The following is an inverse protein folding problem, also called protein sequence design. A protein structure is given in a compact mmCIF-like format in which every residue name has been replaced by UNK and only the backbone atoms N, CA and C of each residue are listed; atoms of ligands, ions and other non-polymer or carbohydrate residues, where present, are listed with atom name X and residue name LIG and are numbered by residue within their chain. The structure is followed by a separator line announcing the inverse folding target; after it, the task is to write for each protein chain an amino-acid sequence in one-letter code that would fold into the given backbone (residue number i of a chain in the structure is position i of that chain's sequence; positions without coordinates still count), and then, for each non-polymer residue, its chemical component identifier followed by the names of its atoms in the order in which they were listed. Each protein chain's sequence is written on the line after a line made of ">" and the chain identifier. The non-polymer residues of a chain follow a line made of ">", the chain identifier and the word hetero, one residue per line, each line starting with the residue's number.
data_IF_267419426682
#
_entry.id   IF_267419426682
#
_cell.length_a   1.000
_cell.length_b   1.000
_cell.length_c   1.000
_cell.angle_alpha   90.00
_cell.angle_beta   90.00
_cell.angle_gamma   90.00
#
_symmetry.space_group_name_H-M   'P 1'
#
loop_
_entity.id
_entity.type
_entity.pdbx_description
1 polymer ?
#
# COMPACT_ATOMS: atom_id res chain seq x y z
N UNK A 1 -49.09 25.28 -1.85
CA UNK A 1 -48.98 25.82 -0.50
C UNK A 1 -47.51 25.43 -0.04
N UNK A 2 -46.59 26.14 -0.13
CA UNK A 2 -45.52 26.51 0.70
C UNK A 2 -44.71 25.46 -0.27
N UNK A 3 -43.70 26.15 -1.37
CA UNK A 3 -42.69 25.87 -2.25
C UNK A 3 -41.78 25.16 -1.03
N UNK A 4 -41.19 23.68 -1.30
CA UNK A 4 -40.02 23.30 -0.92
C UNK A 4 -38.72 23.84 -1.23
N UNK A 5 -38.67 25.43 -1.03
CA UNK A 5 -37.40 25.78 -1.04
C UNK A 5 -36.08 25.79 -0.02
N UNK A 6 -35.88 24.98 0.01
CA UNK A 6 -34.38 24.21 0.57
C UNK A 6 -34.23 23.16 0.33
N UNK A 7 -34.08 22.30 -1.05
CA UNK A 7 -33.16 21.84 -1.60
C UNK A 7 -31.83 22.46 -1.25
N UNK A 8 -31.15 21.86 -0.88
CA UNK A 8 -29.50 22.56 0.15
C UNK A 8 -28.72 23.05 -1.84
N UNK A 9 -28.50 24.10 -1.81
CA UNK A 9 -27.85 24.20 -3.77
C UNK A 9 -26.66 23.57 -3.65
N UNK A 10 -26.77 23.47 -4.93
CA UNK A 10 -25.62 22.22 -5.40
C UNK A 10 -23.95 23.13 -4.81
N UNK A 11 -23.89 24.41 -4.43
CA UNK A 11 -22.65 25.16 -4.41
C UNK A 11 -22.27 24.83 -2.27
N UNK A 12 -23.50 24.88 -1.55
CA UNK A 12 -23.66 24.34 -0.21
C UNK A 12 -22.82 23.08 -0.38
N UNK A 13 -23.41 22.09 -0.87
CA UNK A 13 -23.42 20.61 -0.53
C UNK A 13 -22.57 20.50 -1.07
N UNK A 14 -21.40 21.11 -1.81
CA UNK A 14 -20.41 20.98 -2.72
C UNK A 14 -19.31 21.68 -1.94
N UNK A 15 -19.84 22.79 -0.79
CA UNK A 15 -18.70 23.32 0.33
C UNK A 15 -19.00 22.40 1.66
N UNK A 16 -20.03 21.51 1.80
CA UNK A 16 -19.89 20.32 2.94
C UNK A 16 -19.29 19.41 2.38
N UNK A 17 -19.53 18.79 1.63
CA UNK A 17 -18.62 17.40 0.68
C UNK A 17 -17.20 17.39 0.84
N UNK A 18 -16.73 18.98 0.71
CA UNK A 18 -14.60 19.15 0.42
C UNK A 18 -14.46 18.66 1.34
N UNK A 19 -15.34 19.07 2.83
CA UNK A 19 -14.55 19.10 4.37
C UNK A 19 -14.38 17.18 4.51
N UNK A 20 -14.88 16.45 3.66
CA UNK A 20 -15.04 15.25 4.10
C UNK A 20 -13.40 14.59 3.61
N UNK A 21 -12.96 13.83 4.18
CA UNK A 21 -11.68 12.76 3.53
C UNK A 21 -12.36 12.40 2.30
N UNK A 22 -11.78 11.89 1.57
CA UNK A 22 -12.28 10.99 0.34
C UNK A 22 -12.42 9.91 0.65
N UNK A 23 -12.46 9.34 1.17
CA UNK A 23 -13.27 7.69 1.41
C UNK A 23 -15.07 8.05 1.80
N UNK A 24 -14.97 9.52 3.11
CA UNK A 24 -16.51 10.11 2.70
C UNK A 24 -16.78 10.45 1.72
N UNK A 25 -16.44 10.86 0.95
CA UNK A 25 -16.66 11.59 -0.68
C UNK A 25 -16.77 10.37 -1.32
N UNK A 26 -16.16 9.20 -1.22
CA UNK A 26 -16.25 8.27 -2.20
C UNK A 26 -17.82 7.34 -1.60
N UNK A 27 -18.30 7.21 -0.54
CA UNK A 27 -19.16 6.69 0.60
C UNK A 27 -20.76 7.80 -0.07
N UNK A 28 -20.29 9.18 0.02
CA UNK A 28 -21.42 10.20 0.06
C UNK A 28 -21.62 9.61 -1.54
N UNK A 29 -20.61 9.57 -2.56
CA UNK A 29 -20.96 9.54 -3.74
C UNK A 29 -22.32 8.00 -4.34
N UNK A 30 -21.79 7.04 -3.27
CA UNK A 30 -22.88 6.12 -3.44
C UNK A 30 -24.27 6.45 -2.88
N UNK A 31 -24.45 7.44 -1.70
CA UNK A 31 -25.44 7.86 -1.19
C UNK A 31 -26.88 8.18 -2.39
N UNK A 32 -26.90 9.12 -3.27
CA UNK A 32 -28.22 9.29 -4.40
C UNK A 32 -27.21 10.30 -5.12
N UNK A 33 -28.20 10.41 -6.37
CA UNK A 33 -27.61 10.51 -7.64
C UNK A 33 -27.48 11.96 -7.48
N UNK A 34 -28.44 12.81 -6.74
CA UNK A 34 -27.56 14.41 -6.91
C UNK A 34 -26.70 14.37 -6.20
N UNK A 35 -26.15 14.22 -5.21
CA UNK A 35 -24.77 13.94 -4.59
C UNK A 35 -23.75 13.32 -5.49
N UNK A 36 -23.98 12.30 -5.88
CA UNK A 36 -22.98 11.87 -6.67
C UNK A 36 -22.68 12.70 -8.17
N UNK A 37 -23.78 13.41 -8.62
CA UNK A 37 -23.85 14.40 -9.72
C UNK A 37 -23.26 15.70 -9.17
N UNK A 38 -23.11 16.47 -7.77
CA UNK A 38 -22.39 17.40 -7.50
C UNK A 38 -21.04 17.13 -7.70
N UNK A 39 -20.72 15.85 -6.53
CA UNK A 39 -19.22 15.28 -6.55
C UNK A 39 -18.59 14.97 -8.40
N UNK A 40 -19.29 14.70 -8.91
CA UNK A 40 -18.52 13.89 -10.51
C UNK A 40 -18.73 15.43 -10.97
N UNK A 41 -19.39 16.78 -11.38
CA UNK A 41 -19.67 17.37 -11.79
C UNK A 41 -18.48 18.41 -11.58
N UNK A 42 -18.52 18.82 -9.77
CA UNK A 42 -17.70 19.77 -9.29
C UNK A 42 -15.94 18.71 -9.32
N UNK A 43 -16.12 18.05 -9.68
CA UNK A 43 -14.76 16.52 -10.04
C UNK A 43 -14.06 16.75 -8.16
N UNK A 44 -14.99 16.69 -7.24
CA UNK A 44 -14.33 16.55 -5.84
C UNK A 44 -13.08 15.51 -5.99
N UNK A 45 -13.74 14.34 -6.20
CA UNK A 45 -13.19 13.54 -6.36
C UNK A 45 -11.77 13.29 -7.50
N UNK A 46 -10.42 12.90 -6.98
CA UNK A 46 -9.30 13.35 -8.11
C UNK A 46 -9.22 12.37 -9.03
N UNK A 47 -9.72 12.32 -10.10
CA UNK A 47 -9.54 11.24 -11.11
C UNK A 47 -8.48 10.88 -11.49
N UNK A 48 -7.21 11.97 -11.06
CA UNK A 48 -5.89 11.68 -11.70
C UNK A 48 -4.80 11.17 -10.56
N UNK A 49 -5.41 10.60 -8.65
CA UNK A 49 -4.75 9.97 -7.99
C UNK A 49 -5.92 8.81 -7.45
N UNK A 50 -7.19 8.47 -7.76
CA UNK A 50 -7.68 7.21 -7.37
C UNK A 50 -8.24 6.61 -8.96
N UNK A 51 -7.79 5.16 -9.08
CA UNK A 51 -8.59 4.73 -10.03
C UNK A 51 -9.85 4.45 -9.71
N UNK A 52 -10.87 5.43 -10.77
CA UNK A 52 -12.52 5.41 -10.03
C UNK A 52 -12.91 4.07 -10.75
N UNK A 53 -12.61 3.76 -11.15
CA UNK A 53 -13.05 1.82 -11.50
C UNK A 53 -11.72 1.01 -11.32
N UNK A 54 -12.08 -0.05 -11.09
CA UNK A 54 -11.36 -1.37 -11.46
C UNK A 54 -10.49 -1.26 -12.72
N UNK A 55 -9.34 -1.14 -13.38
CA UNK A 55 -8.54 -1.16 -14.44
C UNK A 55 -8.10 -2.99 -14.80
N UNK A 56 -7.92 -3.71 -13.40
CA UNK A 56 -7.48 -4.84 -13.75
C UNK A 56 -6.86 -5.51 -12.26
N UNK A 57 -6.57 -6.43 -12.55
CA UNK A 57 -5.57 -7.13 -11.40
C UNK A 57 -4.52 -8.07 -11.55
N UNK A 58 -3.12 -7.89 -10.69
CA UNK A 58 -2.17 -8.00 -10.77
C UNK A 58 -1.77 -9.32 -9.81
N UNK A 59 -1.70 -10.35 -10.20
CA UNK A 59 -1.39 -11.89 -9.95
C UNK A 59 0.13 -12.39 -10.01
N UNK A 60 0.93 -12.80 -8.40
CA UNK A 60 2.11 -12.79 -8.67
C UNK A 60 1.65 -14.40 -8.30
N UNK A 61 2.65 -15.26 -9.55
CA UNK A 61 2.72 -16.63 -9.45
C UNK A 61 4.07 -17.12 -8.85
N UNK A 62 3.81 -17.71 -7.39
CA UNK A 62 4.97 -17.60 -6.77
C UNK A 62 5.91 -18.78 -7.64
N UNK A 63 5.59 -20.03 -8.12
CA UNK A 63 6.24 -20.82 -9.01
C UNK A 63 7.16 -19.99 -10.04
N UNK A 64 6.65 -19.24 -10.53
CA UNK A 64 6.97 -18.74 -11.89
C UNK A 64 7.91 -17.31 -11.67
N UNK A 65 7.90 -16.69 -10.10
CA UNK A 65 8.46 -15.81 -10.18
C UNK A 65 8.37 -14.30 -10.67
N UNK A 66 6.97 -14.20 -11.76
CA UNK A 66 6.63 -13.13 -12.30
C UNK A 66 4.89 -13.09 -11.79
N UNK A 67 4.82 -11.64 -12.28
CA UNK A 67 3.55 -11.04 -12.10
C UNK A 67 2.58 -10.70 -13.53
N UNK A 68 1.39 -11.57 -13.42
CA UNK A 68 0.45 -11.40 -14.37
C UNK A 68 -0.60 -10.12 -14.28
N UNK A 69 -0.60 -9.69 -15.37
CA UNK A 69 -2.10 -8.54 -15.30
C UNK A 69 -3.04 -9.12 -15.68
N UNK A 70 -4.80 -9.54 -15.48
CA UNK A 70 -5.63 -9.47 -15.94
C UNK A 70 -6.43 -8.42 -15.83
N UNK A 71 -6.25 -7.50 -17.40
CA UNK A 71 -7.53 -6.82 -17.40
C UNK A 71 -9.05 -6.58 -17.51
N UNK A 72 -9.97 -5.55 -17.18
CA UNK A 72 -11.19 -5.63 -17.37
C UNK A 72 -11.61 -5.75 -18.99
N UNK A 73 -12.53 -6.04 -19.64
CA UNK A 73 -12.63 -6.07 -21.11
C UNK A 73 -13.47 -4.89 -21.20
N UNK A 74 -13.74 -4.45 -20.51
CA UNK A 74 -15.10 -2.80 -20.87
C UNK A 74 -14.66 -1.49 -20.45
N UNK A 75 -13.77 -1.48 -20.04
CA UNK A 75 -13.07 0.05 -19.66
C UNK A 75 -11.75 0.77 -20.61
N UNK A 76 -12.28 1.60 -21.67
CA UNK A 76 -11.48 1.90 -22.47
C UNK A 76 -10.23 2.90 -22.27
N UNK A 77 -9.83 2.76 -20.91
CA UNK A 77 -8.63 3.48 -20.89
C UNK A 77 -7.31 2.32 -20.03
N UNK A 78 -7.13 1.89 -21.12
CA UNK A 78 -6.16 0.21 -20.87
C UNK A 78 -5.01 0.72 -19.67
N UNK A 79 -5.17 0.63 -18.65
CA UNK A 79 -3.96 0.05 -17.79
C UNK A 79 -2.89 -0.78 -18.68
N UNK A 80 -2.17 -0.39 -18.77
CA UNK A 80 -1.35 -1.43 -19.40
C UNK A 80 -0.44 -2.11 -17.99
N UNK A 81 -1.05 -3.53 -18.27
CA UNK A 81 -0.05 -4.72 -17.23
C UNK A 81 1.43 -4.97 -17.42
N UNK A 82 1.70 -4.03 -18.08
CA UNK A 82 3.40 -4.20 -18.78
C UNK A 82 4.20 -3.45 -17.70
N UNK A 83 5.20 -3.92 -16.99
CA UNK A 83 5.78 -2.77 -16.28
C UNK A 83 7.84 -3.07 -16.31
N UNK A 84 8.02 -3.58 -17.76
CA UNK A 84 9.20 -3.68 -18.46
C UNK A 84 10.18 -2.76 -18.57
N UNK A 85 8.97 -1.40 -18.93
CA UNK A 85 9.35 0.18 -18.84
C UNK A 85 9.95 0.96 -17.04
N UNK A 86 10.16 0.02 -16.45
CA UNK A 86 10.69 0.06 -15.23
C UNK A 86 12.20 -0.57 -15.05
N UNK A 87 13.08 -1.23 -15.98
CA UNK A 87 14.05 -1.95 -15.98
C UNK A 87 14.76 -1.07 -17.28
N UNK A 88 15.68 -0.30 -16.79
CA UNK A 88 16.70 0.05 -17.34
C UNK A 88 17.95 -1.44 -17.99
N UNK A 89 17.49 -2.03 -19.06
CA UNK A 89 19.14 -2.84 -19.73
C UNK A 89 17.99 -3.66 -20.57
N UNK A 90 19.12 -4.95 -21.30
CA UNK A 90 18.88 -6.25 -21.74
C UNK A 90 17.44 -7.07 -20.86
N UNK A 91 16.82 -7.54 -21.59
CA UNK A 91 15.72 -8.28 -20.77
C UNK A 91 16.27 -9.66 -20.58
N UNK A 92 17.17 -10.59 -20.63
CA UNK A 92 17.67 -11.80 -20.61
C UNK A 92 18.02 -11.69 -19.31
N UNK A 93 18.61 -11.05 -18.64
CA UNK A 93 19.81 -11.06 -17.46
C UNK A 93 18.66 -10.52 -16.13
N UNK A 94 17.85 -10.01 -16.08
CA UNK A 94 17.05 -9.65 -15.08
C UNK A 94 16.14 -10.61 -14.35
N UNK A 95 15.99 -9.74 -13.19
CA UNK A 95 14.59 -10.50 -12.26
C UNK A 95 13.37 -10.80 -12.48
N UNK A 96 12.49 -11.62 -12.85
CA UNK A 96 11.28 -11.46 -13.22
C UNK A 96 10.42 -10.23 -12.18
N UNK A 97 9.90 -9.95 -13.18
CA UNK A 97 9.03 -8.57 -12.51
C UNK A 97 7.87 -9.17 -11.36
N UNK A 98 8.38 -8.65 -9.99
CA UNK A 98 7.09 -9.43 -8.95
C UNK A 98 6.77 -8.09 -7.85
N UNK A 99 5.27 -8.01 -8.12
CA UNK A 99 5.23 -6.64 -7.10
C UNK A 99 5.11 -7.33 -5.93
N UNK A 100 5.90 -6.46 -5.09
CA UNK A 100 5.76 -6.87 -3.55
C UNK A 100 4.44 -6.47 -2.56
N UNK A 101 4.10 -5.33 -2.90
CA UNK A 101 3.31 -4.28 -2.33
C UNK A 101 2.17 -3.53 -3.23
N UNK A 102 1.53 -3.09 -2.79
CA UNK A 102 0.52 -2.41 -3.73
C UNK A 102 -0.52 -1.27 -2.47
N UNK A 103 -0.52 0.14 -2.62
CA UNK A 103 -1.49 0.58 -1.81
C UNK A 103 -2.22 1.60 -2.74
N UNK A 104 -3.39 2.44 -2.68
CA UNK A 104 -4.05 3.53 -3.11
C UNK A 104 -3.33 3.36 -5.10
N UNK A 105 -3.57 2.50 -5.31
CA UNK A 105 -2.94 2.51 -6.87
C UNK A 105 -1.66 2.29 -7.02
N UNK A 106 -0.89 2.55 -6.34
CA UNK A 106 0.61 2.36 -6.76
C UNK A 106 0.87 0.83 -6.23
N UNK A 107 2.09 0.24 -6.98
CA UNK A 107 2.63 -0.92 -7.04
C UNK A 107 4.10 -0.54 -6.37
N UNK A 108 4.72 -1.44 -5.63
CA UNK A 108 6.08 -1.31 -5.18
C UNK A 108 7.04 -2.89 -6.02
N UNK A 109 7.69 -2.33 -6.40
CA UNK A 109 8.81 -3.27 -6.72
C UNK A 109 9.98 -3.50 -6.30
N UNK A 110 10.83 -4.59 -6.63
CA UNK A 110 11.87 -4.40 -5.83
C UNK A 110 13.13 -3.16 -5.73
N UNK A 111 12.93 -2.38 -7.21
CA UNK A 111 13.72 -1.68 -7.19
C UNK A 111 13.16 0.05 -7.36
N UNK A 112 11.66 -0.06 -7.18
CA UNK A 112 10.93 1.17 -7.40
C UNK A 112 9.48 0.73 -7.09
N UNK A 113 9.08 2.12 -7.12
CA UNK A 113 7.39 2.41 -6.69
C UNK A 113 6.90 2.79 -8.17
N UNK A 114 6.06 2.21 -8.85
CA UNK A 114 5.20 2.64 -10.31
C UNK A 114 3.81 3.02 -10.10
N UNK A 115 3.28 4.04 -10.69
CA UNK A 115 2.07 4.14 -10.98
C UNK A 115 1.77 3.20 -12.45
N UNK A 116 1.15 2.18 -12.29
CA UNK A 116 0.69 1.34 -13.70
C UNK A 116 -0.38 2.45 -14.55
N UNK A 117 -0.86 3.44 -13.92
CA UNK A 117 -2.13 4.12 -14.56
C UNK A 117 -1.38 5.67 -15.23
N UNK A 118 -0.21 6.14 -14.90
CA UNK A 118 0.12 7.17 -15.55
C UNK A 118 1.65 6.13 -16.08
N UNK A 119 1.90 5.17 -16.06
CA UNK A 119 3.13 4.71 -16.62
C UNK A 119 4.52 5.31 -15.50
N UNK A 120 4.47 6.52 -14.70
CA UNK A 120 5.23 6.72 -13.97
C UNK A 120 5.69 5.75 -13.00
N UNK A 121 7.52 6.23 -12.75
CA UNK A 121 7.86 5.58 -11.37
C UNK A 121 9.12 6.16 -11.19
N UNK A 122 9.07 5.46 -9.61
CA UNK A 122 10.44 6.43 -8.87
C UNK A 122 11.21 5.25 -8.47
N UNK A 123 12.28 5.36 -8.60
CA UNK A 123 13.58 4.18 -8.06
C UNK A 123 13.48 4.67 -7.08
N UNK A 124 13.87 3.26 -5.78
CA UNK A 124 14.07 3.42 -4.52
C UNK A 124 15.59 3.15 -3.94
N UNK A 125 16.11 3.87 -3.62
CA UNK A 125 17.65 3.70 -2.87
C UNK A 125 17.55 2.22 -2.47
N UNK A 126 18.98 1.74 -2.21
CA UNK A 126 18.75 0.15 -1.77
C UNK A 126 18.33 0.23 -0.41
N UNK A 127 18.07 -0.68 -0.31
CA UNK A 127 17.35 -0.58 1.52
C UNK A 127 18.59 -0.66 2.38
N UNK A 128 19.08 0.26 3.50
CA UNK A 128 20.16 -0.26 4.18
C UNK A 128 20.61 -1.66 4.80
N UNK A 129 21.28 -1.88 4.66
CA UNK A 129 21.70 -3.24 5.59
C UNK A 129 21.13 -3.24 7.18
N UNK A 130 20.30 -4.24 7.09
CA UNK A 130 20.05 -5.21 8.79
C UNK A 130 21.21 -4.86 9.88
N UNK A 131 21.21 -4.58 11.18
CA UNK A 131 22.25 -5.01 12.19
C UNK A 131 22.36 -6.38 12.04
N UNK A 132 23.88 -6.45 12.03
CA UNK A 132 24.35 -7.78 11.92
C UNK A 132 24.73 -8.03 12.98
N UNK A 133 24.55 -8.89 13.87
CA UNK A 133 23.35 -9.95 13.93
C UNK A 133 21.98 -9.50 13.72
N UNK A 134 21.26 -10.32 12.89
CA UNK A 134 19.85 -10.14 13.22
C UNK A 134 19.91 -10.19 14.98
N UNK A 135 18.51 -9.50 15.63
CA UNK A 135 17.95 -9.60 16.65
C UNK A 135 18.13 -11.37 16.76
N UNK A 136 17.72 -12.36 18.09
CA UNK A 136 17.40 -13.74 17.92
C UNK A 136 15.94 -14.20 17.81
N UNK A 137 16.14 -14.75 16.70
CA UNK A 137 14.68 -15.16 16.18
C UNK A 137 14.12 -14.57 15.00
N UNK A 138 15.16 -13.36 14.65
CA UNK A 138 14.57 -12.14 13.17
C UNK A 138 15.06 -14.02 12.04
N UNK A 139 14.52 -14.30 11.20
CA UNK A 139 14.97 -14.66 10.24
C UNK A 139 14.55 -13.77 9.03
N UNK A 140 15.48 -13.30 8.53
CA UNK A 140 15.98 -12.54 7.30
C UNK A 140 15.24 -12.45 6.73
N UNK A 141 13.88 -11.93 6.12
CA UNK A 141 13.43 -11.44 4.73
C UNK A 141 12.62 -9.87 5.31
N UNK A 142 12.76 -8.80 5.68
CA UNK A 142 11.95 -7.65 5.63
C UNK A 142 11.11 -7.70 4.91
N UNK A 143 10.00 -7.29 4.99
CA UNK A 143 8.79 -6.96 4.55
C UNK A 143 8.54 -5.75 4.36
N UNK A 144 9.20 -5.48 3.22
CA UNK A 144 8.41 -3.94 2.27
C UNK A 144 6.73 -3.63 2.29
N UNK A 145 6.25 -2.71 2.83
CA UNK A 145 5.30 -1.78 3.06
C UNK A 145 5.05 -0.69 2.25
N UNK A 146 3.84 -0.39 1.71
CA UNK A 146 3.89 0.80 0.57
C UNK A 146 2.91 1.55 0.80
N UNK A 147 3.01 3.09 1.72
CA UNK A 147 2.06 3.34 2.24
C UNK A 147 2.11 4.78 1.38
N UNK A 148 0.92 4.91 0.54
CA UNK A 148 0.64 5.99 -0.43
C UNK A 148 -0.76 6.51 -0.21
N UNK A 149 -0.89 7.98 0.34
CA UNK A 149 -2.24 8.42 0.68
C UNK A 149 -2.13 9.80 -0.53
N UNK A 150 -3.12 9.35 -1.62
CA UNK A 150 -3.57 10.30 -2.89
C UNK A 150 -3.72 11.35 -2.51
N UNK A 151 -4.83 11.44 -1.31
CA UNK A 151 -5.47 12.86 -0.37
C UNK A 151 -4.43 14.06 0.07
N UNK A 152 -3.66 13.30 0.73
CA UNK A 152 -2.23 14.33 1.13
C UNK A 152 -1.57 15.12 0.73
N UNK A 153 -1.33 13.79 -0.42
CA UNK A 153 -0.46 14.13 -1.99
C UNK A 153 0.15 13.46 -2.67
N UNK A 154 -0.24 14.05 -4.05
CA UNK A 154 -0.25 13.20 -5.10
C UNK A 154 1.37 12.22 -5.73
N UNK A 155 2.27 13.17 -5.52
CA UNK A 155 3.26 12.48 -5.57
C UNK A 155 4.60 11.92 -4.36
N UNK A 156 3.59 12.18 -2.92
CA UNK A 156 4.46 11.77 -1.60
C UNK A 156 4.00 10.08 -1.18
N UNK A 157 4.81 9.49 -1.38
CA UNK A 157 4.81 8.01 -0.66
C UNK A 157 5.91 7.11 0.53
N UNK A 158 5.03 6.99 1.12
CA UNK A 158 6.57 6.32 2.00
C UNK A 158 6.49 4.61 1.92
N UNK A 159 7.87 4.21 2.25
CA UNK A 159 8.15 2.53 2.34
C UNK A 159 8.30 2.15 3.75
N UNK A 160 7.87 0.95 4.44
CA UNK A 160 8.63 0.70 5.60
C UNK A 160 8.77 -0.79 5.02
N UNK A 161 10.00 -0.82 6.15
CA UNK A 161 10.65 -2.25 6.19
C UNK A 161 9.81 -2.91 7.82
N UNK A 162 8.91 -3.58 7.30
CA UNK A 162 8.56 -4.60 8.26
C UNK A 162 9.41 -5.84 8.76
N UNK A 163 9.71 -5.98 9.70
CA UNK A 163 10.66 -7.36 10.78
C UNK A 163 9.53 -8.70 10.21
N UNK A 164 9.90 -9.56 10.11
CA UNK A 164 9.09 -10.79 9.64
C UNK A 164 8.81 -10.98 11.13
N UNK A 165 8.00 -12.18 11.05
CA UNK A 165 7.52 -13.06 12.65
C UNK A 165 9.03 -13.76 12.61
N UNK A 166 9.37 -13.95 14.13
CA UNK A 166 10.53 -14.87 14.14
C UNK A 166 9.94 -16.20 13.83
N UNK A 167 10.75 -17.65 12.90
CA UNK A 167 9.73 -18.27 13.09
C UNK A 167 11.05 -19.56 13.82
N UNK A 168 10.68 -20.63 14.18
CA UNK A 168 11.31 -21.34 15.34
C UNK A 168 11.99 -22.73 14.60
N UNK A 169 13.02 -22.12 13.39
CA UNK A 169 13.60 -22.91 12.57
C UNK A 169 14.73 -22.79 13.66
N UNK A 170 15.18 -21.92 13.94
CA UNK A 170 16.70 -21.83 14.98
C UNK A 170 16.33 -22.02 16.69
N UNK A 171 16.84 -23.28 17.01
CA UNK A 171 16.90 -23.70 18.58
C UNK A 171 17.53 -22.44 19.98
N UNK A 172 17.26 -21.35 19.29
CA UNK A 172 18.44 -20.48 19.70
C UNK A 172 17.28 -19.31 20.60
N UNK A 173 16.39 -19.09 20.30
CA UNK A 173 15.29 -18.03 20.87
C UNK A 173 14.29 -19.06 22.80
N UNK A 174 15.56 -18.55 23.34
CA UNK A 174 15.13 -19.32 24.59
C UNK A 174 14.23 -17.97 25.41
N UNK A 175 14.32 -16.84 24.89
CA UNK A 175 13.71 -15.61 25.71
C UNK A 175 12.20 -15.74 25.11
N UNK A 176 11.40 -15.35 26.29
CA UNK A 176 9.93 -15.02 25.89
C UNK A 176 9.70 -13.66 25.34
N UNK A 177 10.58 -13.60 24.23
CA UNK A 177 9.84 -11.66 23.62
C UNK A 177 8.53 -12.07 23.39
N UNK A 178 7.80 -10.68 23.82
CA UNK A 178 6.30 -10.40 22.94
C UNK A 178 6.08 -9.99 21.89
N UNK A 179 5.12 -10.70 20.81
CA UNK A 179 4.97 -10.06 19.62
C UNK A 179 3.29 -9.52 19.22
N UNK A 180 3.45 -8.18 18.36
CA UNK A 180 4.80 -7.56 18.03
C UNK A 180 5.65 -7.01 19.61
N UNK A 181 6.47 -6.52 19.77
CA UNK A 181 7.09 -5.83 20.83
C UNK A 181 6.21 -4.49 21.63
N UNK A 182 6.34 -4.16 22.47
CA UNK A 182 5.75 -2.61 22.68
C UNK A 182 6.50 -0.98 22.09
N UNK A 183 7.83 -1.60 22.14
CA UNK A 183 8.28 -0.50 20.89
C UNK A 183 8.79 -0.82 19.81
N UNK A 184 8.80 -0.65 18.68
CA UNK A 184 9.20 -1.19 17.09
C UNK A 184 9.91 -0.07 16.26
N UNK A 185 11.18 0.00 16.54
CA UNK A 185 11.90 0.69 15.29
C UNK A 185 11.76 -0.20 14.32
N UNK A 186 11.04 1.18 13.08
CA UNK A 186 10.68 0.75 11.66
C UNK A 186 12.10 1.79 10.85
N UNK A 187 12.21 1.19 9.69
CA UNK A 187 13.05 1.75 8.55
C UNK A 187 12.03 2.48 7.93
N UNK A 188 12.17 3.40 7.06
CA UNK A 188 10.79 3.86 6.32
C UNK A 188 11.48 5.35 5.39
N UNK A 189 11.62 4.79 3.90
CA UNK A 189 11.35 5.77 3.10
C UNK A 189 10.64 6.40 2.99
N UNK A 190 11.50 7.76 2.39
CA UNK A 190 9.71 8.99 2.53
C UNK A 190 10.30 9.56 0.80
N UNK A 191 9.62 9.49 0.04
CA UNK A 191 9.64 10.24 -1.47
C UNK A 191 9.94 11.60 -1.26
N UNK A 192 10.01 12.45 -0.34
CA UNK A 192 9.94 13.72 -0.35
C UNK A 192 11.39 13.87 0.48
N UNK A 193 11.64 13.21 1.14
CA UNK A 193 13.48 13.43 1.94
C UNK A 193 14.68 12.76 0.96
N UNK A 194 13.58 11.76 0.17
CA UNK A 194 14.71 11.10 -1.05
C UNK A 194 15.73 10.01 0.16
N UNK A 195 15.41 9.59 1.27
CA UNK A 195 15.93 9.04 2.46
C UNK A 195 15.38 8.35 3.21
N UNK A 196 16.13 6.92 3.95
CA UNK A 196 15.86 6.39 4.99
C UNK A 196 15.90 6.88 6.47
N UNK A 197 14.86 6.90 7.17
CA UNK A 197 14.83 7.06 8.29
C UNK A 197 14.21 6.37 9.73
N UNK A 198 14.99 6.29 10.50
CA UNK A 198 14.07 5.11 11.69
C UNK A 198 13.08 5.82 12.28
N UNK A 199 11.86 5.60 12.71
CA UNK A 199 11.12 5.50 12.98
C UNK A 199 10.57 5.21 14.06
N UNK A 200 10.46 5.20 15.51
CA UNK A 200 9.68 4.71 16.26
C UNK A 200 8.30 4.25 16.48
N UNK A 201 7.56 3.24 16.98
CA UNK A 201 6.34 3.01 16.81
C UNK A 201 5.57 2.14 18.20
N UNK A 202 4.83 2.11 18.63
CA UNK A 202 4.47 2.15 20.07
C UNK A 202 3.58 1.16 19.79
N UNK A 203 3.18 -0.32 20.43
CA UNK A 203 2.25 -1.30 20.38
C UNK A 203 1.45 -0.22 21.10
N UNK A 204 -0.24 0.10 20.53
CA UNK A 204 -1.60 -0.13 21.04
C UNK A 204 -1.98 -1.55 21.71
N UNK A 205 -2.50 -1.59 22.91
CA UNK A 205 -2.73 -2.80 23.35
C UNK A 205 -1.98 -4.13 23.93
N UNK A 206 -2.66 -5.38 23.62
CA UNK A 206 -2.29 -6.65 24.62
C UNK A 206 -1.18 -6.84 23.06
N UNK A 207 0.24 -7.63 23.63
CA UNK A 207 0.78 -8.50 22.89
C UNK A 207 -0.72 -9.53 22.26
N UNK A 208 -0.03 -9.72 20.95
CA UNK A 208 -0.75 -10.25 20.21
C UNK A 208 -0.26 -12.24 20.89
N UNK A 209 0.88 -11.98 21.32
CA UNK A 209 1.42 -13.66 22.20
C UNK A 209 2.96 -13.33 22.50
N UNK A 210 3.50 -14.47 22.89
CA UNK A 210 4.53 -14.67 23.39
C UNK A 210 5.29 -15.45 22.11
N UNK A 211 6.59 -15.34 22.21
CA UNK A 211 7.36 -16.27 21.00
C UNK A 211 7.45 -17.47 21.36
N UNK A 212 7.08 -18.47 22.28
CA UNK A 212 6.49 -19.83 22.93
C UNK A 212 5.33 -19.92 22.88
N UNK A 213 4.25 -19.12 22.46
CA UNK A 213 2.88 -19.49 22.53
C UNK A 213 2.57 -18.98 21.13
N UNK A 214 3.16 -18.13 19.80
CA UNK A 214 2.80 -18.43 18.94
C UNK A 214 3.55 -19.74 17.68
N UNK A 215 4.03 -20.68 18.52
CA UNK A 215 4.53 -21.88 18.05
C UNK A 215 3.29 -22.89 17.34
N UNK A 216 3.08 -22.85 16.22
CA UNK A 216 2.18 -24.07 15.44
C UNK A 216 0.99 -23.44 14.22
N UNK A 217 1.57 -21.93 14.26
CA UNK A 217 1.14 -21.24 13.02
C UNK A 217 2.39 -22.05 11.65
N UNK A 218 1.73 -22.81 10.69
CA UNK A 218 2.18 -23.69 10.46
C UNK A 218 2.30 -22.34 9.21
N UNK A 219 3.24 -22.23 8.48
CA UNK A 219 3.85 -21.14 7.41
C UNK A 219 2.35 -20.79 6.18
N UNK A 220 1.89 -20.25 6.19
CA UNK A 220 1.23 -19.86 5.14
C UNK A 220 1.90 -18.61 4.62
N UNK A 221 2.48 -19.12 3.98
CA UNK A 221 3.70 -18.11 3.22
C UNK A 221 2.44 -17.08 2.80
N UNK A 222 3.33 -15.99 2.65
CA UNK A 222 2.57 -14.80 1.25
C UNK A 222 1.29 -14.23 2.06
N UNK A 223 0.74 -14.15 2.99
CA UNK A 223 -0.52 -13.60 3.47
C UNK A 223 -0.07 -12.05 3.39
N UNK A 224 -0.54 -10.95 2.86
CA UNK A 224 -0.08 -9.65 2.80
C UNK A 224 -1.30 -8.99 3.13
N UNK A 225 -1.29 -8.74 4.40
CA UNK A 225 -2.24 -8.03 4.69
C UNK A 225 -1.62 -6.28 5.48
N UNK A 226 -1.77 -5.88 4.49
CA UNK A 226 -1.29 -4.07 4.61
C UNK A 226 -2.69 -3.42 4.66
N UNK A 227 -3.00 -3.34 5.86
CA UNK A 227 -4.10 -2.08 5.74
C UNK A 227 -3.32 -0.82 6.81
N UNK A 228 -3.14 0.36 6.34
CA UNK A 228 -2.65 1.63 6.84
C UNK A 228 -3.37 2.44 6.90
N UNK A 229 -3.47 3.71 7.84
CA UNK A 229 -4.51 4.49 8.04
C UNK A 229 -3.90 5.67 8.44
#
# INVERSE_FOLDING_TARGET
>A
MADLATMVPDDVLAGVLRLLAPRGLAASRCVCKAWRRVIDDRRLLRADLLPRSLGGIFLNYLDLWFTQFLSRPTTGTAISGRLDYTVPGEPDLMPPIHVRNHCNGLLLLHHCVVNPATQQWAPLPPAPDLPQPPHPGMISFPREHLVFDPTLSPNYFEVLIVPDVPSKNNDECEEEAEWPPSTLILRMFSSKSESWEERTFGREGAAAGTFPGMVGSMRIFFKHQSAYW
#
